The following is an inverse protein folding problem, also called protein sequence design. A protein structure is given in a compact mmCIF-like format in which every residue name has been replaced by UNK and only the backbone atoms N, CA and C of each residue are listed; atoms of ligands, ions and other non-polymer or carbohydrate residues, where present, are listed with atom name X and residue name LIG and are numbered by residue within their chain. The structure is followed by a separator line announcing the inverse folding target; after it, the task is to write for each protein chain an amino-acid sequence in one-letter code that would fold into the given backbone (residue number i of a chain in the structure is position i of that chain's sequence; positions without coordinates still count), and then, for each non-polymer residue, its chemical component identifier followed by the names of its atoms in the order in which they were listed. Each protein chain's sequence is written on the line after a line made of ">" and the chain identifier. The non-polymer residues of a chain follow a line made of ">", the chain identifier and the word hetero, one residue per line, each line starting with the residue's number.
data_IF_472743814989
#
_entry.id   IF_472743814989
#
_cell.length_a   1.000
_cell.length_b   1.000
_cell.length_c   1.000
_cell.angle_alpha   90.00
_cell.angle_beta   90.00
_cell.angle_gamma   90.00
#
_symmetry.space_group_name_H-M   'P 1'
#
loop_
_entity.id
_entity.type
_entity.pdbx_description
1 polymer ?
#
# COMPACT_ATOMS: atom_id res chain seq x y z
N UNK A 1 -16.64 7.76 3.15
CA UNK A 1 -16.01 7.81 4.80
C UNK A 1 -15.72 5.94 4.63
N UNK A 2 -16.81 5.20 3.70
CA UNK A 2 -17.03 3.53 4.43
C UNK A 2 -15.61 3.16 3.65
N UNK A 3 -14.95 3.67 2.95
CA UNK A 3 -13.85 2.85 1.90
C UNK A 3 -12.61 3.15 3.18
N UNK A 4 -12.69 4.14 3.78
CA UNK A 4 -11.42 4.67 4.56
C UNK A 4 -11.34 3.59 5.66
N UNK A 5 -12.58 3.75 6.41
CA UNK A 5 -13.04 2.46 7.35
C UNK A 5 -12.80 1.10 7.32
N UNK A 6 -13.34 0.98 5.80
CA UNK A 6 -12.82 -0.60 5.31
C UNK A 6 -11.13 -1.02 4.81
N UNK A 7 -10.83 -0.07 4.57
CA UNK A 7 -9.52 0.12 4.40
C UNK A 7 -8.44 -0.30 5.59
N UNK A 8 -8.84 0.96 6.67
CA UNK A 8 -8.14 0.55 8.21
C UNK A 8 -8.60 -0.49 8.84
N UNK A 9 -9.63 -1.20 8.80
CA UNK A 9 -10.15 -2.62 8.95
C UNK A 9 -9.49 -4.06 8.51
N UNK A 10 -9.74 -3.86 7.56
CA UNK A 10 -8.82 -4.21 6.70
C UNK A 10 -7.09 -4.78 7.31
N UNK A 11 -6.05 -3.71 7.41
CA UNK A 11 -5.15 -3.39 8.15
C UNK A 11 -5.02 -4.48 9.33
N UNK A 12 -6.29 -4.02 10.55
CA UNK A 12 -6.41 -4.48 11.55
C UNK A 12 -7.06 -5.75 11.44
N UNK A 13 -7.41 -6.55 10.63
CA UNK A 13 -8.31 -8.27 10.46
C UNK A 13 -6.84 -8.73 9.89
N UNK A 14 -5.94 -8.10 8.69
CA UNK A 14 -4.59 -9.14 8.41
C UNK A 14 -3.34 -8.69 9.43
N UNK A 15 -3.51 -8.37 10.58
CA UNK A 15 -1.80 -8.06 11.53
C UNK A 15 -1.41 -7.53 11.14
N UNK A 16 -1.74 -5.99 9.53
CA UNK A 16 -0.46 -5.33 9.31
C UNK A 16 0.06 -4.46 10.55
N UNK A 17 -0.41 -4.03 11.43
CA UNK A 17 -0.02 -3.19 12.31
C UNK A 17 1.19 -3.89 12.90
N UNK A 18 1.44 -5.23 13.51
CA UNK A 18 2.67 -5.50 13.66
C UNK A 18 3.64 -5.34 13.00
N UNK A 19 3.69 -5.80 11.65
CA UNK A 19 4.61 -5.59 10.32
C UNK A 19 4.84 -4.26 10.35
N UNK A 20 3.81 -3.04 10.28
CA UNK A 20 4.35 -2.16 10.23
C UNK A 20 5.56 -1.38 11.90
N UNK A 21 4.75 -1.73 12.86
CA UNK A 21 6.02 -1.62 14.11
C UNK A 21 7.43 -2.29 13.88
N UNK A 22 6.97 -3.22 13.25
CA UNK A 22 8.35 -4.07 13.11
C UNK A 22 9.23 -3.50 11.82
N UNK A 23 9.36 -2.72 10.91
CA UNK A 23 9.85 -1.79 10.17
C UNK A 23 9.98 -0.38 10.57
N UNK A 24 9.11 -0.08 11.33
CA UNK A 24 9.71 1.36 11.75
C UNK A 24 10.94 1.06 12.99
N UNK A 25 10.85 -0.26 13.39
CA UNK A 25 11.82 -0.59 14.26
C UNK A 25 13.84 -1.16 13.48
N UNK A 26 12.99 -1.56 12.66
CA UNK A 26 14.09 -2.08 11.74
C UNK A 26 14.53 -0.50 10.82
N UNK A 27 13.64 0.52 10.53
CA UNK A 27 14.08 1.45 10.01
C UNK A 27 14.87 2.26 11.27
N UNK A 28 14.82 2.71 12.18
CA UNK A 28 15.44 3.17 13.03
C UNK A 28 16.74 2.83 13.82
N UNK A 29 17.08 1.17 13.73
CA UNK A 29 17.78 0.52 13.79
C UNK A 29 18.85 0.71 12.95
N UNK A 30 18.78 0.95 11.76
CA UNK A 30 19.37 1.13 10.10
C UNK A 30 19.79 2.47 10.33
N UNK A 31 19.28 3.21 10.72
CA UNK A 31 19.62 4.98 10.98
C UNK A 31 20.96 4.93 12.13
N UNK A 32 20.74 3.95 12.87
CA UNK A 32 21.75 3.95 13.74
C UNK A 32 22.89 3.03 13.89
N UNK A 33 22.47 2.37 12.90
CA UNK A 33 24.08 1.19 12.55
C UNK A 33 24.70 1.86 11.07
N UNK A 34 25.48 2.93 11.06
CA UNK A 34 25.91 3.11 9.92
C UNK A 34 26.97 2.15 9.60
N UNK A 35 27.57 1.64 9.43
CA UNK A 35 28.22 0.08 9.16
C UNK A 35 27.57 -0.52 8.56
N UNK A 36 26.26 -1.15 8.87
CA UNK A 36 25.50 -2.11 8.10
C UNK A 36 24.45 -1.74 7.32
N UNK A 37 24.18 -0.63 7.00
CA UNK A 37 22.74 -0.48 5.88
C UNK A 37 23.49 -0.37 4.88
N UNK A 38 24.22 -0.67 3.96
CA UNK A 38 24.16 -1.56 2.57
C UNK A 38 23.40 -3.37 2.51
N UNK A 39 23.50 -3.69 3.40
CA UNK A 39 23.33 -4.87 3.49
C UNK A 39 22.30 -5.52 4.32
N UNK A 40 21.57 -4.75 5.30
CA UNK A 40 20.38 -4.97 5.40
C UNK A 40 19.47 -4.29 4.97
N UNK A 41 19.61 -3.43 4.03
CA UNK A 41 18.98 -2.50 3.10
C UNK A 41 18.52 -3.95 1.82
N UNK A 42 19.10 -4.13 1.02
CA UNK A 42 19.02 -5.36 0.21
C UNK A 42 18.30 -6.39 0.69
N UNK A 43 18.37 -7.36 2.28
CA UNK A 43 18.26 -8.27 2.47
C UNK A 43 16.85 -7.98 3.03
N UNK A 44 16.39 -7.14 3.79
CA UNK A 44 15.30 -6.89 4.48
C UNK A 44 14.61 -5.84 4.04
N UNK A 45 14.60 -4.79 3.67
CA UNK A 45 14.11 -3.55 3.24
C UNK A 45 13.49 -4.28 2.01
N UNK A 46 13.58 -5.02 0.78
CA UNK A 46 12.96 -4.98 -0.70
C UNK A 46 12.08 -6.23 0.21
N UNK A 47 12.06 -7.40 0.44
CA UNK A 47 10.80 -8.28 0.87
C UNK A 47 10.17 -7.60 1.90
N UNK A 48 10.65 -6.39 2.30
CA UNK A 48 9.38 -5.39 3.56
C UNK A 48 8.51 -4.65 2.44
N UNK A 49 9.24 -3.97 1.93
CA UNK A 49 8.46 -3.30 1.22
C UNK A 49 7.61 -4.15 -0.02
N UNK A 50 7.71 -5.27 -0.73
CA UNK A 50 7.09 -5.66 -1.59
C UNK A 50 5.74 -6.20 -0.54
N UNK A 51 6.17 -6.79 0.49
CA UNK A 51 4.76 -7.27 1.50
C UNK A 51 3.87 -6.17 1.87
N UNK A 52 4.13 -4.82 2.07
CA UNK A 52 3.46 -3.43 2.41
C UNK A 52 2.87 -2.83 1.11
N UNK A 53 3.36 -3.32 0.16
CA UNK A 53 2.46 -2.94 -0.98
C UNK A 53 1.37 -3.91 -1.49
N UNK A 54 1.38 -5.09 -0.97
CA UNK A 54 0.64 -6.23 -0.96
C UNK A 54 -0.61 -5.61 -0.01
N UNK A 55 0.17 -5.40 1.56
CA UNK A 55 -0.70 -5.29 2.57
C UNK A 55 -1.68 -3.79 2.15
N UNK A 56 -1.30 -3.14 1.38
CA UNK A 56 -2.21 -2.08 1.38
C UNK A 56 -3.33 -2.38 -0.13
N UNK A 57 -3.28 -3.62 -1.39
CA UNK A 57 -3.71 -3.92 -2.00
C UNK A 57 -4.89 -4.71 -1.38
N UNK A 58 -4.81 -5.27 -0.24
CA UNK A 58 -5.01 -6.48 0.63
C UNK A 58 -6.84 -5.01 1.47
N UNK A 59 -6.13 -4.20 2.05
CA UNK A 59 -6.65 -3.51 2.81
C UNK A 59 -7.62 -2.82 1.98
N UNK A 60 -7.24 -2.28 0.81
CA UNK A 60 -7.92 -1.39 -0.34
C UNK A 60 -9.25 -2.46 -1.10
N UNK A 61 -9.01 -3.62 -0.94
CA UNK A 61 -10.26 -4.70 -1.20
C UNK A 61 -10.85 -4.05 -0.02
N UNK A 62 -10.81 -4.74 1.17
CA UNK A 62 -11.90 -4.76 2.15
C UNK A 62 -12.33 -3.21 2.39
N UNK A 63 -11.41 -1.99 2.14
CA UNK A 63 -12.50 -0.68 2.04
C UNK A 63 -13.20 -0.59 0.73
N UNK A 64 -12.92 -1.38 -0.78
CA UNK A 64 -14.04 -1.50 -1.53
C UNK A 64 -15.37 -2.17 -1.01
N UNK A 65 -15.02 -3.91 -0.61
CA UNK A 65 -16.35 -4.27 0.34
C UNK A 65 -17.66 -3.95 0.85
N UNK A 66 -16.73 -2.41 1.59
CA UNK A 66 -17.63 -1.72 2.66
C UNK A 66 -18.44 -0.08 1.64
N UNK A 67 -17.50 0.39 0.55
CA UNK A 67 -17.91 1.03 -0.21
C UNK A 67 -18.95 0.61 -1.19
N UNK A 68 -18.81 -0.11 -1.82
CA UNK A 68 -18.95 -0.86 -3.80
C UNK A 68 -19.24 0.21 -4.49
N UNK A 69 -17.97 1.16 -3.85
CA UNK A 69 -18.78 2.76 -5.15
C UNK A 69 -17.35 2.71 -5.97
N UNK A 70 -16.80 2.95 -6.88
CA UNK A 70 -15.48 3.20 -7.59
C UNK A 70 -15.57 4.15 -7.46
N UNK A 71 -16.36 4.62 -8.39
CA UNK A 71 -16.46 6.30 -8.54
C UNK A 71 -16.10 7.57 -7.20
N UNK A 72 -16.60 7.20 -5.88
CA UNK A 72 -16.45 7.21 -4.54
C UNK A 72 -15.11 7.32 -4.15
N UNK A 73 -14.46 5.71 -4.17
CA UNK A 73 -13.18 5.89 -4.08
C UNK A 73 -12.58 6.62 -5.49
N UNK A 74 -12.35 6.85 -6.60
CA UNK A 74 -11.60 7.87 -7.37
C UNK A 74 -11.75 8.97 -6.99
N UNK A 75 -12.87 9.75 -6.84
CA UNK A 75 -12.96 10.75 -5.93
C UNK A 75 -12.34 11.76 -4.44
N UNK A 76 -12.37 9.74 -3.95
CA UNK A 76 -11.60 10.44 -2.53
C UNK A 76 -10.30 10.42 -2.89
N UNK A 77 -9.58 9.52 -3.58
CA UNK A 77 -8.07 9.38 -4.43
C UNK A 77 -7.87 10.70 -4.70
N UNK A 78 -8.80 11.31 -5.65
CA UNK A 78 -8.32 12.72 -6.47
C UNK A 78 -8.12 13.84 -4.98
N UNK A 79 -9.64 13.66 -3.84
CA UNK A 79 -8.97 14.49 -3.06
C UNK A 79 -8.53 14.90 -2.14
N UNK A 80 -7.62 13.96 -1.91
CA UNK A 80 -6.16 13.85 -0.92
C UNK A 80 -5.44 13.72 -1.74
N UNK A 81 -5.11 14.38 -2.95
CA UNK A 81 -3.82 14.57 -4.02
C UNK A 81 -3.78 13.28 -4.67
N UNK A 82 -4.07 12.56 -4.56
CA UNK A 82 -3.26 11.31 -4.85
C UNK A 82 -3.10 10.84 -6.05
N UNK A 83 -2.45 10.61 -7.30
CA UNK A 83 -2.27 10.71 -8.59
C UNK A 83 -3.02 9.62 -8.96
N UNK A 84 -4.08 9.43 -9.82
CA UNK A 84 -4.66 8.67 -10.59
C UNK A 84 -4.36 8.50 -11.94
N UNK A 85 -3.34 8.73 -12.65
CA UNK A 85 -2.93 8.74 -14.06
C UNK A 85 -1.39 7.98 -13.53
N UNK A 86 -1.12 6.95 -14.64
CA UNK A 86 -0.11 6.49 -14.77
C UNK A 86 1.41 7.45 -15.27
N UNK A 87 2.67 7.18 -15.13
CA UNK A 87 3.23 7.68 -15.73
C UNK A 87 4.77 6.70 -15.86
N UNK A 88 5.49 6.42 -16.79
CA UNK A 88 6.57 5.42 -16.38
C UNK A 88 7.27 5.90 -15.88
N UNK A 89 8.17 7.08 -15.59
CA UNK A 89 9.02 7.40 -14.28
C UNK A 89 8.21 6.89 -13.21
N UNK A 90 7.23 6.91 -13.25
CA UNK A 90 6.48 6.96 -11.18
C UNK A 90 6.63 4.79 -10.97
N UNK A 91 6.84 4.23 -12.27
CA UNK A 91 6.71 3.04 -11.74
C UNK A 91 8.50 2.67 -11.43
N UNK A 92 9.26 3.11 -11.52
CA UNK A 92 10.58 3.00 -11.44
C UNK A 92 11.01 3.55 -9.82
N UNK A 93 10.17 4.46 -9.10
CA UNK A 93 10.11 4.90 -7.92
C UNK A 93 9.45 4.15 -7.17
N UNK A 94 7.98 3.87 -7.78
CA UNK A 94 7.34 2.39 -6.94
C UNK A 94 8.46 1.05 -6.44
N UNK A 95 8.97 0.65 -7.53
CA UNK A 95 10.03 -0.59 -6.87
C UNK A 95 10.56 -0.32 -5.47
N UNK A 96 11.21 1.43 -5.17
CA UNK A 96 11.45 1.12 -4.31
C UNK A 96 11.01 1.92 -3.03
N UNK A 97 9.82 2.03 -2.97
CA UNK A 97 8.54 2.85 -1.70
C UNK A 97 7.89 1.91 -1.21
N UNK A 98 8.31 1.70 0.05
CA UNK A 98 7.07 0.46 0.39
C UNK A 98 5.08 0.98 0.66
N UNK A 99 4.77 2.21 -0.31
CA UNK A 99 3.58 2.39 -0.78
C UNK A 99 3.38 2.33 -1.88
N UNK A 100 2.75 1.42 -2.67
CA UNK A 100 2.38 1.59 -4.05
C UNK A 100 1.68 2.72 -4.60
N UNK A 101 1.90 2.83 -5.69
CA UNK A 101 1.46 4.20 -6.26
C UNK A 101 -0.36 4.15 -6.74
N UNK A 102 -0.56 5.08 -6.04
CA UNK A 102 -2.20 5.13 -6.25
C UNK A 102 -2.88 4.80 -7.26
N UNK A 103 -2.84 5.04 -8.24
CA UNK A 103 -2.91 4.63 -9.90
C UNK A 103 -2.76 3.00 -10.13
N UNK A 104 -1.54 2.62 -9.64
CA UNK A 104 -1.66 1.05 -9.26
C UNK A 104 -3.01 0.09 -8.38
N UNK A 105 -3.26 1.40 -7.12
CA UNK A 105 -3.98 0.48 -6.26
C UNK A 105 -5.07 0.54 -7.18
N UNK A 106 -5.59 1.65 -7.56
CA UNK A 106 -7.29 1.91 -8.40
C UNK A 106 -6.92 0.81 -9.27
N UNK A 107 -6.00 0.29 -10.32
CA UNK A 107 -5.94 -0.58 -11.20
C UNK A 107 -6.32 -2.03 -10.65
N UNK A 108 -6.01 -2.54 -9.21
CA UNK A 108 -5.23 -3.63 -8.70
C UNK A 108 -6.97 -4.00 -8.63
N UNK A 109 -7.55 -2.44 -8.18
CA UNK A 109 -8.82 -2.31 -7.69
C UNK A 109 -10.16 -2.75 -8.64
N UNK A 110 -10.04 -2.10 -9.46
CA UNK A 110 -10.78 -2.32 -10.69
C UNK A 110 -10.70 -3.59 -11.51
N UNK A 111 -9.59 -4.48 -11.31
CA UNK A 111 -9.19 -5.76 -11.21
C UNK A 111 -9.97 -6.74 -10.55
N UNK A 112 -10.10 -6.39 -9.46
CA UNK A 112 -10.87 -6.93 -8.06
C UNK A 112 -12.41 -7.38 -8.34
N UNK A 113 -12.89 -5.72 -8.17
CA UNK A 113 -14.15 -5.60 -9.15
C UNK A 113 -14.25 -6.24 -10.12
N UNK A 114 -13.73 -6.22 -11.52
CA UNK A 114 -14.17 -7.53 -12.24
C UNK A 114 -14.38 -8.68 -11.93
N UNK A 115 -13.59 -9.33 -11.00
CA UNK A 115 -13.43 -10.84 -11.05
C UNK A 115 -14.26 -11.08 -10.05
N UNK A 116 -14.73 -10.40 -8.93
CA UNK A 116 -15.33 -10.97 -8.21
C UNK A 116 -16.47 -10.32 -7.97
N UNK A 117 -17.36 -10.06 -9.38
CA UNK A 117 -18.60 -10.36 -9.93
C UNK A 117 -19.67 -9.01 -8.43
N UNK A 118 -19.11 -8.47 -8.09
CA UNK A 118 -19.17 -7.58 -7.29
C UNK A 118 -19.81 -5.89 -7.34
#
# INVERSE_FOLDING_TARGET
>A
MHFLLGHELGHIQQGHLIAHTVQGLLEDLNKRAELLGPIITDIVDVPLNRWYRTSEFTADRAGYLCCQDMNAIISLFQRLGLSTSVSSISYLGELSSAHPLSCTRLERLKEYKLKSNI
#
